data_IF_914322643618
#
_entry.id   IF_914322643618
#
_cell.length_a   1.000
_cell.length_b   1.000
_cell.length_c   1.000
_cell.angle_alpha   90.00
_cell.angle_beta   90.00
_cell.angle_gamma   90.00
#
_symmetry.space_group_name_H-M   'P 1'
#
loop_
_entity.id
_entity.type
_entity.pdbx_description
1 polymer ?
#
# COMPACT_ATOMS: atom_id res chain seq x y z
N UNK A 1 -19.95 -26.74 -34.27
CA UNK A 1 -20.04 -25.30 -34.00
C UNK A 1 -19.81 -24.99 -32.68
N UNK A 2 -18.83 -24.24 -32.07
CA UNK A 2 -18.28 -24.02 -31.09
C UNK A 2 -18.70 -22.84 -30.60
N UNK A 3 -19.42 -22.60 -29.02
CA UNK A 3 -18.45 -21.14 -28.37
C UNK A 3 -19.03 -21.86 -27.09
N UNK A 4 -17.68 -22.22 -26.23
CA UNK A 4 -18.45 -22.85 -24.72
C UNK A 4 -16.52 -22.08 -24.19
N UNK A 5 -15.21 -21.60 -24.93
CA UNK A 5 -13.97 -21.26 -24.47
C UNK A 5 -13.85 -19.72 -24.29
N UNK A 6 -14.88 -19.24 -25.02
CA UNK A 6 -14.86 -17.58 -24.31
C UNK A 6 -14.87 -17.04 -23.07
N UNK A 7 -15.84 -17.52 -22.12
CA UNK A 7 -16.27 -17.32 -20.86
C UNK A 7 -15.37 -17.97 -19.63
N UNK A 8 -14.50 -18.75 -19.90
CA UNK A 8 -13.66 -19.01 -18.71
C UNK A 8 -12.26 -18.55 -18.60
N UNK A 9 -11.70 -17.59 -19.38
CA UNK A 9 -10.97 -16.93 -19.49
C UNK A 9 -11.03 -15.29 -18.95
N UNK A 10 -12.31 -14.91 -18.82
CA UNK A 10 -13.02 -13.60 -18.27
C UNK A 10 -13.12 -14.03 -16.59
N UNK A 11 -13.22 -14.87 -16.20
CA UNK A 11 -13.56 -15.46 -14.83
C UNK A 11 -12.22 -15.51 -14.10
N UNK A 12 -11.09 -15.70 -14.74
CA UNK A 12 -9.42 -16.10 -13.83
C UNK A 12 -9.03 -14.39 -13.69
N UNK A 13 -9.14 -13.14 -14.53
CA UNK A 13 -8.88 -12.30 -14.59
C UNK A 13 -8.98 -11.27 -13.17
N UNK A 14 -10.34 -11.84 -12.69
CA UNK A 14 -10.65 -11.54 -11.19
C UNK A 14 -10.47 -12.07 -9.87
N UNK A 15 -9.73 -13.31 -10.42
CA UNK A 15 -8.98 -14.22 -9.16
C UNK A 15 -7.14 -13.91 -8.65
N UNK A 16 -6.73 -12.79 -9.74
CA UNK A 16 -5.41 -12.22 -8.58
C UNK A 16 -5.74 -11.25 -7.88
N UNK A 17 -6.33 -11.20 -6.57
CA UNK A 17 -7.03 -10.77 -5.20
C UNK A 17 -6.59 -11.16 -3.97
N UNK A 18 -6.26 -13.08 -3.90
CA UNK A 18 -6.16 -13.44 -2.91
C UNK A 18 -4.55 -13.21 -2.37
N UNK A 19 -3.44 -13.38 -3.57
CA UNK A 19 -1.95 -12.92 -3.19
C UNK A 19 -1.90 -11.66 -2.64
N UNK A 20 -2.18 -11.15 -2.58
CA UNK A 20 -2.90 -9.21 -1.67
C UNK A 20 -3.45 -9.57 -0.15
N UNK A 21 -3.53 -10.25 0.33
CA UNK A 21 -3.45 -10.25 1.59
C UNK A 21 -2.12 -10.70 2.64
N UNK A 22 -1.19 -11.51 1.99
CA UNK A 22 -0.07 -11.38 2.37
C UNK A 22 0.48 -10.32 2.41
N UNK A 23 1.33 -9.00 3.11
CA UNK A 23 1.02 -8.80 4.87
C UNK A 23 1.26 -7.33 4.41
N UNK A 24 0.47 -7.09 5.00
CA UNK A 24 0.71 -5.12 5.14
C UNK A 24 1.21 -5.55 6.85
N UNK A 25 0.53 -5.91 7.64
CA UNK A 25 1.52 -6.45 8.83
C UNK A 25 2.44 -7.01 8.92
N UNK A 26 3.09 -8.17 8.11
CA UNK A 26 4.48 -8.50 7.78
C UNK A 26 5.41 -7.87 7.32
N UNK A 27 4.76 -7.09 6.51
CA UNK A 27 5.17 -6.00 6.02
C UNK A 27 6.55 -4.76 6.63
N UNK A 28 4.86 -4.51 7.67
CA UNK A 28 5.41 -3.67 8.84
C UNK A 28 5.55 -3.79 9.98
N UNK A 29 6.12 -5.44 10.17
CA UNK A 29 6.67 -6.35 11.11
C UNK A 29 8.24 -5.68 11.01
N UNK A 30 8.76 -5.61 10.09
CA UNK A 30 9.98 -5.54 9.52
C UNK A 30 11.03 -3.94 9.25
N UNK A 31 11.19 -3.52 10.06
CA UNK A 31 12.29 -2.54 9.79
C UNK A 31 12.64 -2.13 8.61
N UNK A 32 13.39 -3.17 8.36
CA UNK A 32 14.26 -3.45 6.51
C UNK A 32 12.88 -2.92 5.85
N UNK A 33 11.99 -3.36 5.97
CA UNK A 33 10.46 -3.86 4.54
C UNK A 33 10.52 -2.11 5.08
N UNK A 34 10.00 -1.49 6.28
CA UNK A 34 9.12 -0.20 6.29
C UNK A 34 10.55 1.07 5.34
N UNK A 35 11.84 0.79 6.08
CA UNK A 35 12.80 1.35 5.22
C UNK A 35 12.96 1.48 4.00
N UNK A 36 12.77 0.10 3.27
CA UNK A 36 12.67 0.12 1.83
C UNK A 36 11.30 0.58 1.41
N UNK A 37 9.86 0.38 1.58
CA UNK A 37 8.89 1.13 1.32
C UNK A 37 9.07 2.81 1.49
N UNK A 38 9.58 3.40 2.17
CA UNK A 38 10.45 4.29 2.57
C UNK A 38 10.94 4.95 1.26
N UNK A 39 12.22 4.20 1.37
CA UNK A 39 12.95 4.54 0.04
C UNK A 39 12.24 4.48 -1.32
N UNK A 40 11.50 3.65 -1.61
CA UNK A 40 10.73 3.80 -3.01
C UNK A 40 9.80 4.90 -2.37
N UNK A 41 9.08 5.64 -1.25
CA UNK A 41 8.65 6.77 -0.84
C UNK A 41 9.47 7.70 -1.91
N UNK A 42 10.22 7.75 -1.20
CA UNK A 42 11.49 9.24 -0.83
C UNK A 42 11.92 9.28 -2.52
N UNK A 43 11.81 8.36 -3.69
CA UNK A 43 12.33 8.24 -4.65
C UNK A 43 13.66 7.53 -4.81
N UNK A 44 14.29 6.99 -3.76
CA UNK A 44 15.55 6.51 -3.71
C UNK A 44 15.81 5.08 -4.58
N UNK A 45 14.70 4.56 -4.71
CA UNK A 45 14.55 3.22 -5.26
C UNK A 45 13.45 3.21 -6.30
N UNK A 46 13.22 1.97 -6.65
CA UNK A 46 11.74 2.29 -7.62
C UNK A 46 11.32 1.44 -6.78
N UNK A 47 9.90 1.17 -6.69
CA UNK A 47 8.72 0.97 -6.30
C UNK A 47 8.60 -0.23 -6.73
N UNK A 48 8.11 -1.69 -5.75
CA UNK A 48 7.63 -2.57 -6.48
C UNK A 48 6.64 -2.76 -6.31
N UNK A 49 5.25 -3.04 -7.24
CA UNK A 49 3.52 -3.40 -7.53
C UNK A 49 3.25 -3.32 -6.22
N UNK A 50 3.60 -4.27 -4.97
CA UNK A 50 3.21 -4.07 -4.10
C UNK A 50 3.14 -2.96 -3.32
N UNK A 51 4.33 -2.30 -2.90
CA UNK A 51 4.93 -0.84 -2.65
C UNK A 51 4.43 -0.06 -2.89
N UNK A 52 4.00 0.07 -4.69
CA UNK A 52 3.21 1.47 -4.85
C UNK A 52 1.60 1.44 -4.28
N UNK A 53 1.36 0.02 -4.42
CA UNK A 53 -0.43 -0.15 -3.73
C UNK A 53 0.15 0.10 -2.01
N UNK A 54 0.61 -0.31 -1.62
CA UNK A 54 1.20 0.33 -0.04
C UNK A 54 1.23 1.69 -0.26
N UNK A 55 1.95 2.46 -0.84
CA UNK A 55 2.07 3.96 -0.54
C UNK A 55 0.85 4.20 -0.96
N UNK A 56 0.02 4.24 -2.27
CA UNK A 56 -1.32 5.06 -2.29
C UNK A 56 -1.91 4.30 -1.12
N UNK A 57 -1.88 3.42 -0.50
CA UNK A 57 -2.96 3.20 0.44
C UNK A 57 -2.86 4.41 1.40
N UNK A 58 -1.55 4.06 2.13
CA UNK A 58 -0.55 5.02 3.02
C UNK A 58 -1.23 6.78 2.78
N UNK A 59 -0.75 6.77 1.98
CA UNK A 59 -1.12 8.59 1.05
C UNK A 59 -3.10 8.30 1.23
N UNK A 60 -3.41 7.76 0.88
CA UNK A 60 -5.23 7.85 1.35
C UNK A 60 -5.83 7.83 2.51
N UNK A 61 -4.98 7.25 3.19
CA UNK A 61 -5.45 6.79 4.52
C UNK A 61 -4.50 8.43 5.29
N UNK A 62 -3.47 9.06 5.30
CA UNK A 62 -3.42 9.93 5.67
C UNK A 62 -3.87 11.66 5.25
N UNK A 63 -4.05 11.37 4.16
CA UNK A 63 -5.14 12.26 3.21
C UNK A 63 -6.70 12.31 4.02
N UNK A 64 -6.94 11.40 4.41
CA UNK A 64 -8.60 11.30 4.77
C UNK A 64 -8.27 10.55 6.61
N UNK A 65 -7.71 11.68 7.31
CA UNK A 65 -6.99 12.27 8.94
C UNK A 65 -6.84 10.32 9.19
N UNK A 66 -6.17 9.30 8.83
CA UNK A 66 -6.02 8.27 9.28
C UNK A 66 -6.82 6.88 8.93
N UNK A 67 -8.03 7.43 8.18
CA UNK A 67 -8.89 6.39 7.61
C UNK A 67 -8.89 5.87 6.14
N UNK A 68 -8.55 4.33 6.11
CA UNK A 68 -8.24 4.51 4.21
C UNK A 68 -9.46 4.44 3.70
N UNK A 69 -9.91 5.26 2.65
CA UNK A 69 -11.13 5.29 2.32
C UNK A 69 -11.29 3.74 1.22
N UNK A 70 -12.62 3.64 0.81
CA UNK A 70 -13.13 2.42 0.25
C UNK A 70 -13.04 2.02 -1.61
N UNK A 71 -12.32 3.83 -1.96
CA UNK A 71 -11.62 3.34 -2.92
C UNK A 71 -10.41 2.60 -3.48
N UNK A 72 -9.58 2.85 -2.25
CA UNK A 72 -8.12 2.03 -2.15
C UNK A 72 -8.15 0.93 -1.37
N UNK A 73 -8.69 1.03 -0.01
CA UNK A 73 -9.22 -0.31 0.75
C UNK A 73 -10.73 -0.45 0.71
N UNK A 74 -10.78 -1.86 -0.43
CA UNK A 74 -11.83 -2.22 -0.49
C UNK A 74 -12.42 -3.39 0.69
N UNK A 75 -11.42 -3.86 1.43
CA UNK A 75 -12.37 -4.58 2.63
C UNK A 75 -12.02 -4.25 3.45
N UNK A 76 -12.75 -4.33 5.21
CA UNK A 76 -12.96 -3.42 6.45
C UNK A 76 -11.44 -4.27 6.82
N UNK A 77 -11.42 -5.58 6.36
CA UNK A 77 -9.98 -5.74 7.69
C UNK A 77 -9.05 -5.00 6.77
N UNK A 78 -8.42 -4.81 5.40
CA UNK A 78 -7.37 -3.44 4.59
C UNK A 78 -7.01 -2.56 5.59
N UNK A 79 -8.47 -1.94 5.91
CA UNK A 79 -8.83 -0.91 6.32
C UNK A 79 -8.21 -0.88 8.06
N UNK A 80 -8.96 -2.01 8.86
CA UNK A 80 -8.00 -1.99 10.13
C UNK A 80 -6.83 -2.70 10.11
N UNK A 81 -5.90 -3.28 9.49
CA UNK A 81 -4.50 -3.27 9.13
C UNK A 81 -3.57 -2.43 8.56
N UNK A 82 -4.55 -1.34 7.64
CA UNK A 82 -3.70 -0.28 7.42
C UNK A 82 -3.51 0.69 9.01
N UNK A 83 -4.87 1.04 9.36
CA UNK A 83 -4.81 1.68 10.48
C UNK A 83 -3.69 1.07 11.64
N UNK A 84 -3.92 0.23 11.71
CA UNK A 84 -3.02 -0.73 12.86
C UNK A 84 -1.88 -0.63 12.35
N UNK A 85 -0.90 -0.89 11.46
CA UNK A 85 0.12 -0.44 10.54
C UNK A 85 0.58 1.20 11.14
N UNK A 86 0.02 2.15 10.47
CA UNK A 86 -0.03 3.94 10.75
C UNK A 86 0.15 3.73 12.08
N UNK A 87 -0.40 3.14 13.12
CA UNK A 87 -0.05 3.42 14.49
C UNK A 87 1.09 2.65 14.80
N UNK A 88 1.34 1.56 14.29
CA UNK A 88 2.73 1.11 14.95
C UNK A 88 3.86 1.37 14.18
N UNK A 89 3.55 2.01 13.14
CA UNK A 89 4.96 2.95 11.95
C UNK A 89 5.22 4.11 13.28
N UNK A 90 3.91 5.26 13.81
CA UNK A 90 3.80 5.69 14.46
C UNK A 90 4.90 5.42 15.89
N UNK A 91 4.10 4.53 16.35
CA UNK A 91 5.12 3.92 18.02
C UNK A 91 6.31 3.42 17.48
N UNK A 92 6.49 2.91 16.90
CA UNK A 92 7.85 1.84 17.34
C UNK A 92 8.85 2.56 16.15
N UNK A 93 8.64 3.38 14.88
CA UNK A 93 9.20 3.69 14.39
C UNK A 93 9.27 5.04 13.99
N UNK A 94 9.79 6.25 15.31
CA UNK A 94 8.74 7.50 14.82
C UNK A 94 9.70 8.36 13.63
N UNK A 95 11.03 7.97 13.94
CA UNK A 95 12.06 8.35 12.94
C UNK A 95 11.86 7.88 11.18
N UNK A 96 10.77 6.73 11.10
CA UNK A 96 10.45 6.64 9.73
C UNK A 96 9.08 7.03 9.24
N UNK A 97 8.28 7.44 10.24
CA UNK A 97 7.39 8.25 10.59
C UNK A 97 7.58 9.42 10.09
N UNK A 98 8.41 9.98 10.57
CA UNK A 98 8.78 11.37 9.80
C UNK A 98 9.57 11.63 8.89
N UNK A 99 10.27 11.04 8.47
CA UNK A 99 10.59 11.00 7.12
C UNK A 99 9.44 10.61 6.04
N UNK A 100 8.54 9.69 6.22
CA UNK A 100 7.22 9.53 5.44
C UNK A 100 6.19 10.34 5.38
N UNK A 101 5.58 11.34 6.56
CA UNK A 101 5.09 12.70 6.49
C UNK A 101 5.88 13.50 5.98
N UNK A 102 7.04 13.74 6.16
CA UNK A 102 7.64 14.55 5.68
C UNK A 102 7.33 14.57 4.11
N UNK A 103 8.55 13.53 3.81
CA UNK A 103 8.15 13.28 2.02
C UNK A 103 6.67 13.68 1.32
N UNK A 104 5.62 13.60 2.11
CA UNK A 104 4.42 13.77 2.12
C UNK A 104 3.87 15.31 2.09
N UNK A 105 4.17 15.84 3.52
CA UNK A 105 4.09 17.44 3.70
C UNK A 105 5.03 18.49 2.35
N UNK A 106 6.43 17.82 2.78
CA UNK A 106 7.22 18.52 1.75
C UNK A 106 7.28 18.51 0.07
N UNK A 107 5.95 17.25 -0.29
CA UNK A 107 5.75 17.51 -1.47
C UNK A 107 6.67 17.53 -2.39
N UNK A 108 7.91 16.69 -1.98
CA UNK A 108 8.99 16.14 -2.75
C UNK A 108 8.50 15.15 -3.74
N UNK A 109 7.85 15.82 -5.04
CA UNK A 109 7.02 15.33 -5.97
C UNK A 109 7.46 14.97 -6.86
N UNK A 110 6.71 13.20 -6.64
CA UNK A 110 6.51 12.62 -6.55
C UNK A 110 6.59 11.97 -8.66
N UNK A 111 7.27 11.82 -9.30
CA UNK A 111 7.53 11.04 -10.36
C UNK A 111 6.46 11.48 -11.56
N UNK A 112 5.43 12.66 -11.36
CA UNK A 112 4.05 12.35 -12.58
C UNK A 112 5.26 12.81 -13.81
N UNK A 113 5.46 11.84 -14.52
CA UNK A 113 6.15 11.16 -15.90
C UNK A 113 5.21 10.20 -16.63
#
# INVERSE_FOLDING_TARGET
MKPATLFVVFLCLMGASAQRRRTLESYFDSRKNIEKLIDCFVGVQACTAVEQKIKDQAIATMSNFGQCPVTHCKTQKEREDMQKSMQLLQTKYPDLWNRLVGALILGIDFGRK
#
